data_IF_378687227444
#
_entry.id   IF_378687227444
#
_cell.length_a   1.000
_cell.length_b   1.000
_cell.length_c   1.000
_cell.angle_alpha   90.00
_cell.angle_beta   90.00
_cell.angle_gamma   90.00
#
_symmetry.space_group_name_H-M   'P 1'
#
loop_
_entity.id
_entity.type
_entity.pdbx_description
1 polymer ?
#
# COMPACT_ATOMS: atom_id res chain seq x y z
N UNK A 1 -24.19 47.61 -9.03
CA UNK A 1 -23.21 46.25 -9.49
C UNK A 1 -24.04 45.44 -10.11
N UNK A 2 -24.10 44.98 -11.48
CA UNK A 2 -24.66 44.44 -12.44
C UNK A 2 -24.75 42.72 -12.30
N UNK A 3 -26.36 42.06 -12.03
CA UNK A 3 -26.42 40.82 -12.17
C UNK A 3 -25.22 40.09 -12.59
N UNK A 4 -25.39 40.34 -13.42
CA UNK A 4 -24.35 39.37 -14.46
C UNK A 4 -22.90 39.40 -13.53
N UNK A 5 -22.38 40.39 -12.96
CA UNK A 5 -20.90 40.52 -12.21
C UNK A 5 -21.39 39.52 -11.13
N UNK A 6 -22.55 39.19 -10.43
CA UNK A 6 -22.37 38.32 -9.05
C UNK A 6 -22.33 37.04 -9.75
N UNK A 7 -23.22 36.60 -10.66
CA UNK A 7 -23.10 35.06 -11.28
C UNK A 7 -21.68 35.01 -11.95
N UNK A 8 -20.97 35.25 -12.75
CA UNK A 8 -19.72 35.48 -13.38
C UNK A 8 -18.76 35.50 -11.58
N UNK A 9 -18.97 36.07 -10.16
CA UNK A 9 -18.33 35.52 -9.53
C UNK A 9 -18.64 34.64 -8.79
N UNK A 10 -19.92 34.24 -8.85
CA UNK A 10 -20.20 32.91 -8.07
C UNK A 10 -19.53 31.82 -9.12
N UNK A 11 -19.58 31.61 -10.66
CA UNK A 11 -18.80 30.41 -11.46
C UNK A 11 -17.44 30.72 -11.43
N UNK A 12 -16.37 31.23 -11.29
CA UNK A 12 -15.06 31.73 -11.29
C UNK A 12 -14.81 31.24 -10.33
N UNK A 13 -15.57 31.46 -8.84
CA UNK A 13 -15.16 31.05 -7.32
C UNK A 13 -15.14 29.40 -7.45
N UNK A 14 -16.18 28.97 -8.25
CA UNK A 14 -16.71 27.36 -7.89
C UNK A 14 -15.64 26.43 -9.06
N UNK A 15 -15.14 27.31 -10.12
CA UNK A 15 -14.41 26.82 -11.07
C UNK A 15 -12.83 27.08 -10.38
N UNK A 16 -12.41 27.81 -9.22
CA UNK A 16 -10.61 28.31 -8.77
C UNK A 16 -11.31 26.97 -7.68
N UNK A 17 -12.46 26.77 -6.85
CA UNK A 17 -12.67 25.45 -5.75
C UNK A 17 -12.50 24.28 -6.90
N UNK A 18 -12.66 23.72 -7.89
CA UNK A 18 -12.22 22.28 -8.90
C UNK A 18 -11.33 22.60 -9.17
N UNK A 19 -10.55 23.82 -9.29
CA UNK A 19 -9.41 23.56 -9.54
C UNK A 19 -8.61 23.29 -8.25
N UNK A 20 -8.82 24.45 -7.33
CA UNK A 20 -8.29 24.06 -6.00
C UNK A 20 -8.36 22.48 -5.57
N UNK A 21 -9.41 21.86 -5.62
CA UNK A 21 -10.09 20.93 -5.41
C UNK A 21 -9.07 19.60 -5.93
N UNK A 22 -8.87 20.14 -7.79
CA UNK A 22 -8.34 19.18 -8.47
C UNK A 22 -6.58 19.42 -8.43
N UNK A 23 -5.91 20.07 -7.68
CA UNK A 23 -4.74 20.02 -7.20
C UNK A 23 -4.40 19.86 -5.98
N UNK A 24 -5.80 19.77 -5.20
CA UNK A 24 -5.74 19.49 -3.58
C UNK A 24 -5.43 17.66 -4.07
N UNK A 25 -5.94 17.13 -5.20
CA UNK A 25 -5.85 15.95 -5.07
C UNK A 25 -4.95 15.30 -5.76
N UNK A 26 -3.49 16.04 -6.15
CA UNK A 26 -2.33 16.23 -6.56
C UNK A 26 -1.29 15.78 -5.45
N UNK A 27 -0.97 16.59 -4.36
CA UNK A 27 -0.25 16.93 -3.16
C UNK A 27 0.09 15.89 -2.24
N UNK A 28 -1.08 15.26 -1.91
CA UNK A 28 -1.50 14.25 -0.92
C UNK A 28 -1.10 13.25 -1.67
N UNK A 29 -0.15 11.57 -0.87
CA UNK A 29 -0.43 10.55 -1.11
C UNK A 29 -2.09 10.07 -1.07
N UNK A 30 -2.17 9.60 -1.92
CA UNK A 30 -3.81 9.07 -1.03
C UNK A 30 -3.35 8.19 -0.25
N UNK A 31 -3.73 8.20 0.98
CA UNK A 31 -4.33 7.06 1.89
C UNK A 31 -5.25 6.77 0.98
N UNK A 32 -5.18 5.21 0.37
CA UNK A 32 -6.06 4.54 -0.22
C UNK A 32 -7.06 3.69 0.55
N UNK A 33 -6.77 3.30 2.02
CA UNK A 33 -7.20 2.21 2.99
C UNK A 33 -6.83 1.94 3.82
N UNK A 34 -8.38 2.36 4.61
CA UNK A 34 -8.15 1.52 6.17
C UNK A 34 -8.92 0.77 6.78
N UNK A 35 -8.43 -0.17 7.45
CA UNK A 35 -9.02 -1.09 7.88
C UNK A 35 -10.03 -0.90 9.00
N UNK A 36 -10.30 0.43 9.56
CA UNK A 36 -11.62 0.62 10.37
C UNK A 36 -12.14 1.46 9.68
N UNK A 37 -12.87 1.24 9.10
CA UNK A 37 -14.36 1.81 8.95
C UNK A 37 -14.25 3.22 7.80
N UNK A 38 -13.70 3.27 6.45
CA UNK A 38 -14.39 4.09 6.26
C UNK A 38 -14.55 3.31 3.99
N UNK A 39 -15.61 2.82 4.29
CA UNK A 39 -15.76 2.11 2.78
C UNK A 39 -15.90 3.62 1.83
N UNK A 40 -14.90 3.74 1.31
CA UNK A 40 -14.51 5.41 0.23
C UNK A 40 -16.13 5.48 -0.39
N UNK A 41 -16.39 6.41 0.01
CA UNK A 41 -17.69 7.09 -0.61
C UNK A 41 -17.87 6.60 -2.03
N UNK A 42 -16.78 6.77 -2.80
CA UNK A 42 -16.45 6.10 -4.29
C UNK A 42 -16.63 5.11 -4.82
N UNK A 43 -16.58 3.95 -3.68
CA UNK A 43 -16.39 2.75 -3.99
C UNK A 43 -18.23 2.24 -4.00
N UNK A 44 -18.65 2.74 -2.48
CA UNK A 44 -19.94 2.65 -2.23
C UNK A 44 -20.94 3.04 -3.13
N UNK A 45 -21.03 3.65 -4.14
CA UNK A 45 -21.18 3.99 -5.66
C UNK A 45 -21.89 2.64 -6.37
N UNK A 46 -20.40 1.19 -5.90
CA UNK A 46 -20.65 0.69 -6.55
C UNK A 46 -22.00 -0.17 -6.20
N UNK A 47 -22.76 -1.05 -7.16
CA UNK A 47 -24.12 -1.69 -6.21
C UNK A 47 -23.92 -2.96 -5.88
N UNK A 48 -22.85 -3.48 -6.10
CA UNK A 48 -22.10 -4.55 -5.33
C UNK A 48 -21.51 -4.09 -3.95
N UNK A 49 -20.53 -3.25 -3.71
CA UNK A 49 -20.34 -2.87 -2.34
C UNK A 49 -21.67 -1.95 -1.24
N UNK A 50 -22.47 -1.46 -1.77
CA UNK A 50 -23.63 -0.99 -1.36
C UNK A 50 -24.44 -2.05 -1.04
N UNK A 51 -24.97 -3.25 -1.40
CA UNK A 51 -25.22 -3.99 -1.44
C UNK A 51 -24.43 -4.90 0.12
N UNK A 52 -23.49 -5.37 -0.60
CA UNK A 52 -22.69 -5.56 1.03
C UNK A 52 -22.82 -4.99 2.33
N UNK A 53 -22.16 -3.41 2.04
CA UNK A 53 -22.77 -2.57 3.21
C UNK A 53 -23.61 -3.13 4.40
N UNK A 54 -24.81 -2.92 3.04
CA UNK A 54 -26.04 -3.14 3.78
C UNK A 54 -26.28 -4.48 4.75
N UNK A 55 -25.76 -5.68 4.19
CA UNK A 55 -26.09 -6.96 3.90
C UNK A 55 -25.21 -7.04 5.85
N UNK A 56 -24.40 -6.50 5.86
CA UNK A 56 -23.52 -6.82 6.63
C UNK A 56 -23.97 -5.68 8.17
N UNK A 57 -24.40 -4.38 7.79
CA UNK A 57 -24.90 -3.80 8.89
C UNK A 57 -25.30 -3.96 9.98
N UNK A 58 -24.45 -4.11 11.29
CA UNK A 58 -25.24 -4.71 12.25
C UNK A 58 -25.21 -6.15 12.49
N UNK A 59 -24.58 -6.80 12.01
CA UNK A 59 -25.02 -8.94 11.66
C UNK A 59 -23.52 -9.25 11.88
N UNK A 60 -22.43 -8.99 11.74
CA UNK A 60 -21.08 -9.03 12.17
C UNK A 60 -20.12 -8.50 12.71
N UNK A 61 -19.74 -8.95 14.07
CA UNK A 61 -18.59 -8.62 14.48
C UNK A 61 -17.27 -8.61 13.94
N UNK A 62 -17.09 -7.67 13.08
CA UNK A 62 -15.72 -7.60 12.66
C UNK A 62 -14.65 -7.25 12.85
N UNK A 63 -13.70 -8.05 13.81
CA UNK A 63 -12.75 -7.54 14.65
C UNK A 63 -12.01 -6.42 13.70
N UNK A 64 -11.98 -5.39 14.67
CA UNK A 64 -11.00 -4.22 13.92
C UNK A 64 -9.47 -4.26 13.58
N UNK A 65 -8.93 -4.32 12.16
CA UNK A 65 -7.74 -4.50 11.91
C UNK A 65 -6.93 -3.58 12.06
N UNK A 66 -6.59 -2.44 12.46
CA UNK A 66 -5.95 -1.13 13.08
C UNK A 66 -4.71 -1.25 12.07
N UNK A 67 -4.98 -1.28 10.38
CA UNK A 67 -4.55 -1.70 9.50
C UNK A 67 -4.60 -0.38 8.50
N UNK A 68 -3.46 0.18 7.70
CA UNK A 68 -3.15 0.69 6.45
C UNK A 68 -2.89 0.39 5.55
N UNK A 69 -3.25 1.08 4.48
CA UNK A 69 -2.79 0.66 3.12
C UNK A 69 -2.72 1.87 2.29
N UNK A 70 -1.39 2.07 1.71
CA UNK A 70 -0.91 3.02 0.69
C UNK A 70 -0.14 2.99 -0.44
N UNK A 71 0.07 3.92 -1.42
CA UNK A 71 1.06 4.16 -2.43
C UNK A 71 2.37 4.30 -1.84
N UNK A 72 3.18 5.10 -2.52
CA UNK A 72 4.36 5.72 -2.35
C UNK A 72 4.03 6.86 -1.08
N UNK A 73 5.06 5.90 0.12
CA UNK A 73 4.87 7.21 1.17
C UNK A 73 5.45 8.62 1.06
N UNK A 74 4.50 9.37 1.32
CA UNK A 74 5.66 10.66 1.62
C UNK A 74 5.67 10.82 3.15
N UNK A 75 6.61 11.52 3.90
CA UNK A 75 6.92 11.57 5.33
C UNK A 75 5.95 12.02 6.08
N UNK A 76 5.31 13.54 5.06
CA UNK A 76 4.56 14.45 5.49
C UNK A 76 3.06 13.93 5.62
N UNK A 77 2.63 13.14 5.42
CA UNK A 77 1.08 12.07 5.32
C UNK A 77 1.21 11.37 6.32
N UNK A 78 1.73 10.81 6.78
CA UNK A 78 1.96 9.93 8.43
C UNK A 78 1.63 11.10 9.10
N UNK A 79 2.16 12.52 9.51
CA UNK A 79 1.62 13.62 10.19
C UNK A 79 -0.36 13.34 10.42
N UNK A 80 -0.69 13.87 8.99
CA UNK A 80 -2.16 13.49 8.26
C UNK A 80 -2.75 12.31 9.18
N UNK A 81 -2.12 11.45 8.69
CA UNK A 81 -2.54 10.16 9.21
C UNK A 81 -3.00 9.77 10.88
N UNK A 82 -1.50 10.58 11.49
CA UNK A 82 -1.59 10.64 12.77
C UNK A 82 -2.80 11.54 13.68
N UNK A 83 -2.55 12.22 13.16
CA UNK A 83 -3.37 13.41 13.40
C UNK A 83 -5.35 12.72 13.50
N UNK A 84 -5.66 12.03 12.25
CA UNK A 84 -6.76 11.20 12.18
C UNK A 84 -7.16 10.42 13.03
N UNK A 85 -5.82 9.80 13.51
CA UNK A 85 -6.02 8.64 14.43
C UNK A 85 -6.09 8.26 15.86
N UNK A 86 -5.38 9.56 16.24
CA UNK A 86 -5.25 9.61 17.50
C UNK A 86 -4.44 8.67 18.45
N UNK A 87 -3.57 8.28 17.26
CA UNK A 87 -2.71 7.14 17.74
C UNK A 87 -1.36 7.50 17.98
N UNK A 88 -0.47 6.90 19.30
CA UNK A 88 0.81 6.89 19.31
C UNK A 88 1.54 7.28 18.33
N UNK A 89 2.97 7.28 17.75
CA UNK A 89 3.69 7.05 16.25
C UNK A 89 4.72 6.02 16.91
N UNK A 90 4.98 5.74 18.19
CA UNK A 90 5.70 4.89 18.75
C UNK A 90 4.91 3.08 18.35
N UNK A 91 3.21 2.90 18.42
CA UNK A 91 2.07 1.87 18.22
C UNK A 91 2.26 1.87 16.40
N UNK A 92 2.72 2.66 15.81
CA UNK A 92 2.42 2.60 14.06
C UNK A 92 3.69 1.65 13.86
N UNK A 93 3.20 0.90 13.03
CA UNK A 93 4.35 0.16 12.63
C UNK A 93 4.39 -0.19 10.85
N UNK A 94 5.65 0.96 9.92
CA UNK A 94 5.61 0.93 8.76
C UNK A 94 5.93 -0.44 8.22
N UNK A 95 5.45 -0.99 6.92
CA UNK A 95 6.03 -2.12 6.59
C UNK A 95 6.31 -1.73 5.17
N UNK A 96 7.44 -1.49 4.49
CA UNK A 96 7.31 -1.36 3.47
C UNK A 96 7.56 -2.30 2.05
N UNK A 97 6.44 -2.72 1.24
CA UNK A 97 6.35 -3.57 -0.06
C UNK A 97 7.11 -3.06 -1.28
N UNK A 98 8.29 -2.73 -0.96
CA UNK A 98 9.00 -2.71 -2.08
C UNK A 98 10.13 -3.36 -2.38
N UNK A 99 10.01 -3.67 -3.98
CA UNK A 99 11.32 -4.79 -4.19
C UNK A 99 12.96 -4.05 -3.53
N UNK A 100 12.97 -2.34 -4.13
CA UNK A 100 13.98 -1.82 -3.58
C UNK A 100 14.24 -0.95 -2.77
N UNK A 101 15.47 -0.07 -1.84
CA UNK A 101 15.00 -0.04 -0.68
C UNK A 101 14.68 1.21 -1.64
N UNK A 102 13.96 2.41 -0.84
CA UNK A 102 13.50 3.71 -0.53
C UNK A 102 14.71 4.31 0.50
N UNK A 103 14.43 5.94 -0.26
CA UNK A 103 15.68 6.65 0.32
C UNK A 103 14.86 8.46 0.23
N UNK A 104 15.16 8.90 1.18
CA UNK A 104 14.40 10.18 1.31
C UNK A 104 15.45 11.52 1.02
N UNK A 105 14.83 12.76 0.87
CA UNK A 105 15.24 13.90 0.86
C UNK A 105 14.69 14.36 1.56
N UNK A 106 14.61 14.79 3.29
CA UNK A 106 13.81 15.71 3.61
C UNK A 106 12.33 14.60 3.34
N UNK A 107 11.26 15.50 3.75
CA UNK A 107 10.00 14.38 3.46
C UNK A 107 9.78 13.70 2.72
N UNK A 108 10.26 13.81 1.04
CA UNK A 108 10.00 13.42 -0.29
C UNK A 108 10.62 12.17 -0.58
N UNK A 109 10.20 11.10 -0.72
CA UNK A 109 10.56 9.96 -1.37
C UNK A 109 11.22 9.86 -2.52
N UNK A 110 12.22 9.20 -3.03
CA UNK A 110 13.35 8.88 -4.14
C UNK A 110 13.09 7.43 -4.33
N UNK A 111 12.12 7.58 -5.92
CA UNK A 111 11.95 6.18 -6.19
C UNK A 111 13.25 5.99 -6.90
N UNK A 112 13.11 4.17 -6.40
CA UNK A 112 14.52 3.61 -6.83
C UNK A 112 14.42 3.13 -8.58
N UNK A 113 14.05 3.85 -9.22
CA UNK A 113 13.68 4.18 -10.56
C UNK A 113 14.85 5.30 -11.14
N UNK A 114 16.04 4.56 -12.56
CA UNK A 114 16.91 5.41 -12.90
C UNK A 114 16.30 6.17 -13.85
N UNK A 115 16.24 7.56 -14.25
CA UNK A 115 15.83 8.19 -15.82
C UNK A 115 16.88 8.24 -16.36
N UNK A 116 16.59 7.81 -17.31
CA UNK A 116 18.12 8.07 -18.65
C UNK A 116 17.58 8.52 -19.44
N UNK A 117 17.79 9.76 -20.50
CA UNK A 117 18.01 10.25 -21.10
C UNK A 117 18.18 9.46 -22.31
N UNK A 118 17.35 9.28 -23.51
CA UNK A 118 17.21 9.27 -24.58
C UNK A 118 17.00 9.66 -25.80
N UNK A 119 17.71 10.16 -26.91
CA UNK A 119 17.34 11.14 -27.57
C UNK A 119 16.44 12.00 -26.90
N UNK A 120 17.61 12.96 -26.21
CA UNK A 120 16.92 14.12 -25.33
C UNK A 120 15.75 14.30 -24.17
N UNK A 121 14.68 12.81 -24.18
CA UNK A 121 14.33 13.00 -23.45
C UNK A 121 14.43 12.02 -22.29
N UNK A 122 13.46 12.34 -21.27
CA UNK A 122 13.49 11.15 -19.91
C UNK A 122 13.02 9.95 -19.97
N UNK A 123 13.48 9.16 -20.04
CA UNK A 123 12.78 7.74 -20.10
C UNK A 123 13.03 7.11 -18.95
N UNK A 124 12.07 6.41 -18.20
CA UNK A 124 11.79 5.77 -16.70
C UNK A 124 12.49 4.52 -16.65
N UNK A 125 13.24 4.22 -16.22
CA UNK A 125 14.32 2.68 -16.39
C UNK A 125 14.30 1.88 -15.11
N UNK A 126 14.52 1.25 -14.97
CA UNK A 126 14.62 0.14 -13.58
C UNK A 126 15.99 -0.10 -13.40
N UNK A 127 16.39 0.32 -12.10
CA UNK A 127 17.51 0.38 -11.42
C UNK A 127 18.40 -1.17 -11.45
N UNK A 128 19.26 -1.47 -12.01
CA UNK A 128 19.75 -2.63 -11.41
C UNK A 128 20.77 -2.76 -10.20
N UNK A 129 20.77 -3.77 -9.79
CA UNK A 129 21.14 -4.04 -8.41
C UNK A 129 22.77 -3.56 -8.45
N UNK A 130 23.23 -3.07 -9.49
CA UNK A 130 24.16 -2.81 -9.94
C UNK A 130 24.54 -1.86 -9.35
N UNK A 131 23.51 -0.47 -9.48
CA UNK A 131 23.40 0.84 -8.45
C UNK A 131 23.28 0.72 -7.41
N UNK A 132 22.05 -0.37 -7.08
CA UNK A 132 21.76 -0.52 -5.32
C UNK A 132 23.52 -0.22 -4.70
N UNK A 133 24.65 -0.54 -5.05
CA UNK A 133 25.81 -0.38 -4.51
C UNK A 133 26.57 0.46 -4.66
N UNK A 134 26.70 1.15 -5.99
CA UNK A 134 27.01 1.86 -6.49
C UNK A 134 26.14 3.96 -5.56
N UNK A 135 24.48 3.47 -5.59
CA UNK A 135 24.23 4.86 -5.15
C UNK A 135 24.97 5.28 -4.07
N UNK A 136 25.57 4.90 -3.37
CA UNK A 136 26.52 5.97 -2.23
C UNK A 136 27.59 6.01 -2.43
N UNK A 137 28.16 6.40 -3.65
CA UNK A 137 29.38 6.70 -4.12
C UNK A 137 29.29 7.58 -5.26
N UNK A 138 27.91 7.74 -5.66
CA UNK A 138 27.87 9.01 -6.97
C UNK A 138 26.96 10.09 -6.25
N UNK A 139 27.55 11.15 -7.13
CA UNK A 139 26.94 12.52 -7.01
C UNK A 139 25.44 12.10 -7.68
N UNK A 140 24.22 12.42 -6.64
CA UNK A 140 23.04 12.52 -7.55
C UNK A 140 22.64 13.79 -8.15
N UNK A 141 22.13 14.19 -9.00
CA UNK A 141 21.77 15.63 -9.88
C UNK A 141 19.78 15.47 -9.75
N UNK A 142 19.27 16.60 -9.07
CA UNK A 142 18.16 16.71 -9.10
C UNK A 142 17.44 17.30 -10.42
N UNK A 143 16.69 16.98 -11.25
CA UNK A 143 16.18 17.60 -12.54
C UNK A 143 14.76 18.38 -12.33
N UNK A 144 14.51 19.08 -12.73
CA UNK A 144 12.81 19.53 -13.31
C UNK A 144 12.45 18.78 -14.10
N UNK A 145 11.87 17.71 -14.32
CA UNK A 145 10.92 17.00 -15.09
C UNK A 145 10.53 17.64 -15.78
N UNK A 146 9.49 18.90 -16.37
CA UNK A 146 9.07 19.66 -17.53
C UNK A 146 10.47 20.53 -18.20
N UNK A 147 11.54 20.72 -17.71
CA UNK A 147 12.72 21.45 -18.38
C UNK A 147 13.74 20.82 -18.64
N UNK A 148 13.98 19.62 -18.86
CA UNK A 148 15.14 18.83 -18.12
C UNK A 148 16.05 19.56 -17.19
N UNK A 149 16.13 20.72 -17.12
CA UNK A 149 17.07 21.65 -15.99
C UNK A 149 17.45 20.52 -14.67
N UNK A 150 19.18 21.07 -14.64
CA UNK A 150 19.33 20.44 -13.19
C UNK A 150 18.87 21.46 -12.50
N UNK A 151 18.58 21.02 -11.23
CA UNK A 151 18.09 21.75 -9.99
C UNK A 151 19.31 22.11 -9.07
N UNK A 152 19.59 20.81 -9.28
CA UNK A 152 20.45 20.28 -7.97
C UNK A 152 21.71 19.26 -8.19
N UNK A 153 22.56 19.12 -7.38
CA UNK A 153 23.25 17.67 -6.96
C UNK A 153 23.14 17.70 -5.70
N UNK A 154 23.07 16.30 -5.49
CA UNK A 154 23.02 16.13 -3.39
C UNK A 154 24.21 14.89 -3.29
N UNK A 155 24.62 14.94 -2.13
CA UNK A 155 25.08 13.66 -2.10
C UNK A 155 25.05 12.75 -0.80
N UNK A 156 25.92 12.07 -0.08
CA UNK A 156 25.28 10.97 0.48
C UNK A 156 24.62 11.34 2.03
N UNK A 157 25.42 12.52 2.57
CA UNK A 157 24.92 12.85 3.36
C UNK A 157 23.06 13.91 3.78
N UNK A 158 22.25 13.90 2.21
CA UNK A 158 21.86 14.73 1.72
C UNK A 158 20.43 13.41 2.12
N UNK A 159 20.80 12.31 1.93
CA UNK A 159 19.84 11.23 1.79
C UNK A 159 19.55 10.48 3.09
N UNK A 160 18.57 9.80 3.21
CA UNK A 160 18.12 9.18 4.74
C UNK A 160 17.35 7.74 3.82
N UNK A 161 17.86 6.73 4.49
CA UNK A 161 16.83 5.13 4.02
C UNK A 161 15.76 5.73 4.81
N UNK A 162 14.66 4.86 4.00
CA UNK A 162 13.32 4.90 4.48
C UNK A 162 13.40 4.32 6.04
N UNK A 163 13.99 3.38 6.70
CA UNK A 163 14.15 3.17 8.13
C UNK A 163 14.25 4.01 8.71
N UNK A 164 15.43 5.11 8.47
CA UNK A 164 16.02 5.86 9.25
C UNK A 164 15.36 7.20 9.33
N UNK A 165 14.65 7.35 7.96
CA UNK A 165 13.90 8.57 8.10
C UNK A 165 12.61 8.22 8.96
N UNK A 166 12.13 7.31 9.25
CA UNK A 166 10.79 6.81 9.89
C UNK A 166 11.11 6.83 11.10
N UNK A 167 12.08 6.19 11.39
CA UNK A 167 12.49 5.79 13.00
C UNK A 167 13.27 7.48 13.55
N UNK A 168 13.85 8.31 12.60
CA UNK A 168 13.82 9.76 13.21
C UNK A 168 12.19 10.80 13.40
N UNK A 169 11.22 9.96 13.10
CA UNK A 169 9.92 10.39 12.86
C UNK A 169 9.31 10.06 14.68
N UNK A 170 9.94 8.49 15.00
CA UNK A 170 8.92 8.27 15.97
C UNK A 170 8.17 6.95 16.34
N UNK A 171 8.43 6.25 14.13
CA UNK A 171 7.72 5.10 14.00
C UNK A 171 8.86 4.00 14.39
N UNK A 172 7.62 2.77 14.06
CA UNK A 172 8.34 1.66 14.29
C UNK A 172 8.34 0.98 12.53
N UNK A 173 9.81 0.98 12.19
CA UNK A 173 9.95 0.45 11.14
C UNK A 173 10.20 -0.96 10.80
N UNK A 174 9.64 -2.07 9.59
CA UNK A 174 9.79 -3.14 9.69
C UNK A 174 9.82 -3.69 8.07
N UNK A 175 11.08 -3.82 7.84
CA UNK A 175 11.60 -5.09 6.77
C UNK A 175 10.48 -5.34 6.06
N UNK A 176 9.56 -5.33 5.16
CA UNK A 176 8.96 -6.67 4.49
C UNK A 176 9.87 -7.67 4.47
N UNK A 177 9.61 -8.99 4.32
CA UNK A 177 10.31 -10.46 3.66
C UNK A 177 10.35 -10.03 2.45
N UNK A 178 11.86 -10.12 1.61
CA UNK A 178 11.89 -9.88 0.89
C UNK A 178 11.89 -10.92 -0.73
N UNK A 179 11.18 -12.24 0.09
CA UNK A 179 11.20 -13.10 -1.35
C UNK A 179 9.77 -13.45 -1.44
N UNK A 180 8.90 -13.56 -2.43
CA UNK A 180 7.88 -14.53 -3.42
C UNK A 180 6.66 -14.02 -2.60
N UNK A 181 6.27 -12.60 -3.21
CA UNK A 181 5.01 -12.15 -3.61
C UNK A 181 3.85 -13.05 -3.93
N UNK A 182 4.20 -13.95 -4.71
CA UNK A 182 3.47 -15.03 -5.28
C UNK A 182 2.99 -16.49 -4.86
N UNK A 183 4.52 -17.25 -4.50
CA UNK A 183 4.44 -18.79 -3.80
C UNK A 183 5.56 -18.88 -2.68
N UNK A 184 6.10 -17.98 -2.51
CA UNK A 184 7.38 -18.52 -1.64
C UNK A 184 6.44 -19.21 -0.44
N UNK A 185 6.53 -20.64 0.28
CA UNK A 185 5.53 -20.69 1.02
C UNK A 185 6.38 -20.71 2.27
N UNK A 186 7.91 -19.93 2.42
CA UNK A 186 8.83 -19.56 3.40
C UNK A 186 8.50 -18.48 4.16
N UNK A 187 8.41 -17.83 3.32
CA UNK A 187 7.89 -16.07 2.99
C UNK A 187 6.58 -16.16 4.56
N UNK A 188 5.71 -17.17 4.12
CA UNK A 188 3.56 -17.25 4.75
C UNK A 188 4.52 -17.40 6.28
N UNK A 189 4.97 -18.07 6.93
CA UNK A 189 5.33 -18.65 7.82
C UNK A 189 6.13 -17.60 8.45
N UNK A 190 6.93 -16.83 8.16
CA UNK A 190 7.89 -15.88 8.75
C UNK A 190 7.02 -14.44 8.97
N UNK A 191 6.16 -14.33 7.77
CA UNK A 191 5.07 -13.22 7.90
C UNK A 191 3.69 -13.65 9.35
N UNK A 192 3.68 -14.91 9.43
CA UNK A 192 2.60 -15.07 10.62
C UNK A 192 3.99 -14.55 12.04
N UNK A 193 4.86 -14.46 11.82
CA UNK A 193 5.83 -14.41 13.38
C UNK A 193 5.49 -12.63 13.22
N UNK A 194 5.50 -12.51 11.81
CA UNK A 194 5.78 -10.69 11.86
C UNK A 194 4.39 -10.20 12.52
N UNK A 195 2.71 -10.85 12.11
CA UNK A 195 1.64 -10.21 12.42
C UNK A 195 1.61 -10.70 13.84
N UNK A 196 1.95 -11.67 14.40
CA UNK A 196 2.21 -11.77 15.96
C UNK A 196 2.79 -11.30 17.12
N UNK A 197 4.26 -10.49 16.15
CA UNK A 197 4.77 -9.83 16.51
C UNK A 197 4.19 -8.15 17.13
N UNK A 198 3.61 -8.11 16.55
CA UNK A 198 2.85 -6.81 16.86
C UNK A 198 1.51 -6.64 17.56
N UNK A 199 1.51 -5.61 18.53
CA UNK A 199 0.60 -5.45 19.71
C UNK A 199 -0.36 -5.45 19.52
N UNK A 200 -1.67 -5.70 20.12
CA UNK A 200 -2.65 -6.05 19.79
C UNK A 200 -3.27 -4.47 19.22
N UNK A 201 -2.81 -3.45 20.29
CA UNK A 201 -3.20 -1.97 20.46
C UNK A 201 -2.04 -1.12 19.38
N UNK A 202 -1.03 -2.29 18.58
CA UNK A 202 -0.20 -1.55 17.00
C UNK A 202 -1.42 -1.40 16.14
N UNK A 203 -0.48 -0.36 14.95
CA UNK A 203 -1.28 0.01 14.02
C UNK A 203 -0.34 -0.46 12.91
N UNK A 204 -0.67 -1.08 11.97
CA UNK A 204 -0.15 -1.84 10.87
C UNK A 204 -0.38 -0.63 9.74
N UNK A 205 1.32 -0.05 8.86
CA UNK A 205 0.63 0.49 7.64
C UNK A 205 1.66 0.00 6.45
N UNK A 206 0.71 -0.96 5.91
CA UNK A 206 1.60 -1.48 4.49
C UNK A 206 1.41 0.01 3.26
N UNK A 207 3.04 0.17 2.87
CA UNK A 207 2.72 1.05 1.44
C UNK A 207 3.54 0.32 0.52
N UNK A 208 3.23 0.51 -0.50
CA UNK A 208 4.10 -0.34 -1.98
C UNK A 208 4.01 0.98 -3.49
N UNK A 209 4.39 0.63 -4.44
CA UNK A 209 4.49 1.47 -5.19
C UNK A 209 3.20 2.61 -5.33
N UNK A 210 2.29 1.81 -5.75
CA UNK A 210 0.85 1.96 -6.13
C UNK A 210 -0.10 2.24 -5.31
N UNK A 211 0.13 1.12 -3.96
CA UNK A 211 -0.81 0.57 -3.13
C UNK A 211 -1.84 0.02 -4.21
N UNK A 212 -1.78 -1.19 -4.24
CA UNK A 212 -2.69 -2.16 -5.12
C UNK A 212 -2.03 -3.52 -4.54
N UNK A 213 -1.55 -3.95 -5.87
CA UNK A 213 -1.21 -5.66 -6.02
C UNK A 213 -0.51 -6.28 -4.44
N UNK A 214 0.22 -5.71 -4.39
CA UNK A 214 1.73 -6.22 -2.86
C UNK A 214 0.52 -5.72 -1.61
N UNK A 215 0.28 -4.48 -1.52
CA UNK A 215 -0.44 -3.87 -0.31
C UNK A 215 -1.88 -4.47 -0.14
N UNK A 216 -3.08 -4.79 -1.35
CA UNK A 216 -4.01 -5.42 -0.99
C UNK A 216 -3.70 -6.98 -0.64
N UNK A 217 -3.15 -7.10 -1.47
CA UNK A 217 -2.59 -9.06 -0.86
C UNK A 217 -2.03 -8.86 0.88
N UNK A 218 -1.20 -8.42 1.26
CA UNK A 218 -0.56 -7.87 2.55
C UNK A 218 -2.29 -7.69 3.86
N UNK A 219 -2.99 -6.81 3.23
CA UNK A 219 -4.32 -6.59 4.13
C UNK A 219 -5.01 -7.64 3.98
N UNK A 220 -5.42 -8.11 2.66
CA UNK A 220 -6.35 -9.79 3.00
C UNK A 220 -5.39 -10.72 3.43
N UNK A 221 -4.53 -10.58 3.55
CA UNK A 221 -3.74 -11.72 4.26
C UNK A 221 -3.66 -11.50 5.63
N UNK A 222 -3.65 -10.33 6.02
CA UNK A 222 -3.84 -9.79 7.80
C UNK A 222 -5.35 -10.06 8.10
N UNK A 223 -6.49 -9.75 7.29
CA UNK A 223 -7.32 -9.47 7.40
C UNK A 223 -7.99 -11.21 7.76
N UNK A 224 -7.53 -12.20 6.77
CA UNK A 224 -7.65 -13.83 6.98
C UNK A 224 -7.03 -14.11 8.44
N UNK A 225 -6.10 -13.35 8.65
CA UNK A 225 -5.00 -14.27 9.74
C UNK A 225 -6.14 -13.62 10.88
N UNK A 226 -7.05 -12.49 11.03
CA UNK A 226 -7.88 -11.74 11.89
C UNK A 226 -8.98 -12.27 12.13
N UNK A 227 -9.57 -12.59 10.76
CA UNK A 227 -11.14 -12.75 11.14
C UNK A 227 -11.36 -14.37 9.73
N UNK A 228 -10.66 -15.05 9.76
CA UNK A 228 -11.20 -15.96 8.52
C UNK A 228 -12.14 -17.32 9.66
N UNK A 229 -11.89 -16.91 11.03
CA UNK A 229 -12.77 -17.94 11.76
C UNK A 229 -14.38 -17.30 12.05
N UNK A 230 -14.51 -16.23 11.93
CA UNK A 230 -16.02 -15.85 11.99
C UNK A 230 -16.57 -15.07 10.41
N UNK A 231 -15.46 -14.72 9.49
CA UNK A 231 -15.87 -14.43 8.22
C UNK A 231 -15.87 -15.19 7.03
N UNK A 232 -16.49 -15.22 6.25
CA UNK A 232 -16.15 -15.79 4.61
C UNK A 232 -15.51 -15.48 4.13
N UNK A 233 -14.89 -15.92 3.09
CA UNK A 233 -13.50 -15.36 2.30
C UNK A 233 -13.95 -14.55 0.92
N UNK A 234 -15.10 -14.66 0.66
CA UNK A 234 -16.03 -13.59 -0.23
C UNK A 234 -16.38 -12.36 0.81
N UNK A 235 -16.54 -12.26 2.09
CA UNK A 235 -16.86 -11.36 2.69
C UNK A 235 -15.40 -10.82 2.85
N UNK A 236 -14.53 -11.11 3.40
CA UNK A 236 -12.63 -10.66 3.39
C UNK A 236 -12.75 -9.73 2.08
N UNK A 237 -12.90 -11.01 0.94
CA UNK A 237 -12.47 -10.37 -0.58
C UNK A 237 -13.13 -8.74 -0.79
N UNK A 238 -14.57 -9.17 -0.33
CA UNK A 238 -15.70 -7.90 -0.88
C UNK A 238 -15.08 -6.53 0.55
N UNK A 239 -14.84 -6.89 1.26
CA UNK A 239 -14.46 -5.89 2.24
C UNK A 239 -12.96 -5.11 1.70
N UNK A 240 -12.00 -5.60 1.42
CA UNK A 240 -10.84 -5.08 1.46
C UNK A 240 -11.36 -4.64 -0.29
N UNK A 241 -11.57 -5.20 -1.07
CA UNK A 241 -12.70 -4.18 -2.24
C UNK A 241 -12.83 -3.14 -2.22
N UNK A 242 -14.22 -3.06 -1.49
CA UNK A 242 -14.88 -1.86 -1.19
C UNK A 242 -13.95 -0.74 -0.43
N UNK A 243 -13.03 -0.79 0.57
CA UNK A 243 -12.11 0.01 1.52
C UNK A 243 -11.32 0.37 0.70
N UNK A 244 -11.22 0.00 -1.26
CA UNK A 244 -10.51 0.49 -1.77
C UNK A 244 -9.31 -0.29 -2.13
N UNK A 245 -9.00 -1.68 -2.03
CA UNK A 245 -8.17 -2.55 -2.23
C UNK A 245 -8.28 -2.84 -3.70
N UNK A 246 -7.60 -3.71 -4.14
CA UNK A 246 -7.95 -4.00 -5.99
C UNK A 246 -8.51 -5.50 -5.70
N UNK A 247 -9.30 -5.97 -6.54
CA UNK A 247 -9.93 -6.90 -7.32
C UNK A 247 -9.27 -8.45 -6.96
N UNK A 248 -8.90 -8.94 -6.41
CA UNK A 248 -7.69 -9.85 -6.27
C UNK A 248 -8.46 -11.56 -7.00
N UNK A 249 -9.59 -11.41 -7.28
CA UNK A 249 -9.72 -12.38 -8.03
C UNK A 249 -9.73 -11.70 -9.53
N UNK A 250 -9.65 -10.93 -10.15
CA UNK A 250 -9.32 -10.42 -11.34
C UNK A 250 -8.30 -10.43 -11.96
N UNK A 251 -7.84 -11.69 -12.38
CA UNK A 251 -6.18 -11.85 -12.79
C UNK A 251 -5.89 -11.59 -14.48
N UNK A 252 -6.95 -10.53 -15.01
CA UNK A 252 -6.69 -9.81 -16.34
C UNK A 252 -5.63 -9.21 -16.45
N UNK A 253 -4.67 -8.89 -17.42
CA UNK A 253 -3.54 -8.46 -17.57
C UNK A 253 -3.68 -7.40 -17.67
N UNK A 254 -3.86 -5.87 -17.23
CA UNK A 254 -3.89 -4.54 -17.45
C UNK A 254 -3.08 -4.05 -18.51
N UNK A 255 -2.77 -2.97 -19.06
CA UNK A 255 -2.15 -2.40 -19.77
C UNK A 255 -1.33 -1.60 -19.26
N UNK A 256 0.05 -2.17 -19.37
CA UNK A 256 1.06 -1.45 -18.52
C UNK A 256 1.22 -2.07 -17.39
N UNK A 257 0.79 -2.87 -17.24
CA UNK A 257 0.83 -3.82 -16.17
C UNK A 257 2.73 -4.18 -15.81
N UNK A 258 2.93 -4.61 -14.46
CA UNK A 258 4.33 -5.22 -14.36
C UNK A 258 3.89 -6.14 -13.44
N UNK A 259 3.01 -7.19 -13.83
CA UNK A 259 2.46 -8.89 -13.39
C UNK A 259 1.98 -9.04 -14.16
N UNK A 260 3.06 -10.29 -14.36
CA UNK A 260 2.66 -11.57 -15.55
C UNK A 260 0.98 -12.45 -15.14
N UNK A 261 0.97 -12.85 -15.79
CA UNK A 261 -0.89 -14.18 -15.67
C UNK A 261 -0.11 -14.65 -14.55
N UNK A 262 0.79 -15.27 -14.00
CA UNK A 262 1.32 -16.49 -13.35
C UNK A 262 1.34 -15.91 -12.41
N UNK A 263 1.98 -14.98 -12.52
CA UNK A 263 1.94 -13.79 -10.28
C UNK A 263 0.58 -13.33 -10.46
N UNK A 264 -0.32 -13.07 -11.07
CA UNK A 264 -2.13 -12.65 -10.62
C UNK A 264 -2.39 -13.73 -10.31
N UNK A 265 -2.09 -15.18 -10.93
CA UNK A 265 -3.03 -16.23 -10.44
C UNK A 265 -2.75 -16.91 -9.24
N UNK A 266 -1.02 -16.94 -9.11
CA UNK A 266 0.02 -17.16 -8.29
C UNK A 266 -0.69 -16.60 -6.62
N UNK A 267 -0.94 -14.87 -7.03
CA UNK A 267 -1.23 -14.38 -5.62
C UNK A 267 -2.35 -14.75 -5.51
N UNK A 268 -3.54 -15.24 -6.35
CA UNK A 268 -5.03 -15.09 -5.94
C UNK A 268 -5.51 -16.72 -5.29
N UNK A 269 -4.45 -17.67 -5.78
CA UNK A 269 -4.41 -19.19 -5.35
C UNK A 269 -4.01 -19.14 -3.63
N UNK A 270 -2.91 -17.96 -3.72
CA UNK A 270 -2.08 -17.69 -2.48
C UNK A 270 -3.03 -17.17 -1.25
N UNK A 271 -3.96 -16.64 -1.17
CA UNK A 271 -5.00 -16.14 -0.49
C UNK A 271 -6.38 -17.11 -0.04
N UNK A 272 -6.51 -17.73 -1.36
CA UNK A 272 -7.43 -18.86 -1.27
C UNK A 272 -6.82 -19.59 -0.35
N UNK A 273 -5.77 -20.77 -0.16
CA UNK A 273 -4.95 -21.23 0.28
C UNK A 273 -4.39 -21.37 1.89
N UNK A 274 -4.28 -19.32 1.66
CA UNK A 274 -4.33 -18.73 2.71
C UNK A 274 -5.40 -19.20 4.04
N UNK A 275 -6.48 -18.75 3.43
CA UNK A 275 -7.78 -18.67 4.24
C UNK A 275 -7.93 -20.56 5.01
N UNK A 276 -7.94 -21.22 4.09
CA UNK A 276 -8.11 -22.45 4.00
C UNK A 276 -7.69 -22.98 5.21
N UNK A 277 -5.72 -22.65 5.46
CA UNK A 277 -4.81 -23.30 6.10
C UNK A 277 -5.40 -22.79 7.62
N UNK A 278 -5.90 -21.43 7.44
CA UNK A 278 -6.70 -20.81 8.82
C UNK A 278 -7.78 -21.54 9.33
N UNK A 279 -8.58 -21.89 8.41
CA UNK A 279 -9.44 -22.99 8.56
C UNK A 279 -9.96 -24.36 8.83
N UNK A 280 -8.65 -24.61 8.57
CA UNK A 280 -8.49 -26.43 8.53
C UNK A 280 -7.93 -26.71 10.02
N UNK A 281 -8.81 -27.71 10.61
CA UNK A 281 -8.47 -28.23 12.38
C UNK A 281 -7.12 -28.50 12.24
N UNK A 282 -6.53 -28.57 11.29
CA UNK A 282 -4.79 -29.27 10.70
C UNK A 282 -4.23 -28.11 10.76
N UNK A 283 -4.82 -27.07 10.22
CA UNK A 283 -3.78 -25.72 9.95
C UNK A 283 -3.49 -25.02 10.86
N UNK A 284 -3.36 -23.61 10.89
CA UNK A 284 -2.94 -22.74 11.67
C UNK A 284 -3.94 -22.49 13.08
N UNK A 285 -3.39 -22.43 14.33
CA UNK A 285 -1.84 -23.09 15.30
C UNK A 285 -1.05 -23.95 15.22
N UNK A 286 -1.93 -25.22 14.60
CA UNK A 286 -1.15 -26.11 15.27
C UNK A 286 0.06 -26.68 14.03
N UNK A 287 0.34 -26.95 12.93
CA UNK A 287 0.89 -26.75 11.73
C UNK A 287 1.56 -25.64 11.19
N UNK A 288 2.76 -25.60 10.62
CA UNK A 288 3.32 -24.40 9.70
C UNK A 288 2.70 -24.63 8.64
N UNK A 289 2.80 -23.67 7.77
CA UNK A 289 1.84 -23.34 6.40
C UNK A 289 2.53 -24.48 5.45
N UNK A 290 3.74 -25.00 5.55
CA UNK A 290 4.53 -25.96 4.24
C UNK A 290 4.39 -27.01 4.98
N UNK A 291 4.35 -27.61 6.66
CA UNK A 291 3.75 -28.95 6.67
C UNK A 291 2.68 -28.99 6.48
N UNK A 292 1.54 -28.05 6.52
CA UNK A 292 0.30 -28.09 6.09
C UNK A 292 0.05 -28.73 4.79
N UNK A 293 0.71 -27.45 3.62
CA UNK A 293 0.43 -27.89 2.69
C UNK A 293 1.20 -29.73 1.85
N UNK A 294 2.17 -30.17 2.86
CA UNK A 294 2.55 -31.33 2.34
C UNK A 294 1.47 -32.92 2.84
N UNK A 295 0.45 -32.34 4.19
CA UNK A 295 -0.15 -32.77 4.58
C UNK A 295 -1.39 -32.98 3.33
N UNK A 296 -1.65 -32.05 2.76
CA UNK A 296 -2.81 -31.98 1.79
C UNK A 296 -2.62 -32.74 0.27
N UNK A 297 -0.95 -33.38 0.45
CA UNK A 297 -0.22 -33.70 -0.97
C UNK A 297 -0.61 -35.12 -0.79
N UNK A 298 -0.37 -35.07 0.61
CA UNK A 298 -0.22 -36.88 1.15
C UNK A 298 -1.42 -37.98 0.88
#
# INVERSE_FOLDING_TARGET
>A
MNKYMKIFSVILCLLLASLAFAFYQYQTPRIFRQGDDIIAVKRLTSPQCLSHALSHFGKTERVSLNVTGSGFLNLDDLDAFIAQKAISKDKIYIINLHDAPIYYIGAHALDSYGYKMVDGKLQKGKLTSFFKRLFTRMEIFLYEIQSGKKIDSLTKEDLMTEKEAIQALGFQYLEPLKEGWTRDWYYINDLLKLFESIPEDGWIYFHCERGRGRTTSLLLLYDIFKNAKNLSLEEILRHQYCIGGEDIENTQIWKNGTWSQDELNDRKDLIHEFYDYMNDPKGYPKTDFIQWQGLKRS
#
